data_IF_157155474170
#
_entry.id   IF_157155474170
#
_cell.length_a   1.000
_cell.length_b   1.000
_cell.length_c   1.000
_cell.angle_alpha   90.00
_cell.angle_beta   90.00
_cell.angle_gamma   90.00
#
_symmetry.space_group_name_H-M   'P 1'
#
loop_
_entity.id
_entity.type
_entity.pdbx_description
1 polymer ?
#
# COMPACT_ATOMS: atom_id res chain seq x y z
N UNK A 1 21.03 8.24 -3.84
CA UNK A 1 19.94 7.27 -3.97
C UNK A 1 20.08 6.28 -5.10
N UNK A 2 20.11 5.09 -4.59
CA UNK A 2 20.14 4.02 -6.00
C UNK A 2 18.81 4.01 -6.51
N UNK A 3 18.68 3.70 -8.42
CA UNK A 3 17.67 3.57 -8.58
C UNK A 3 16.91 2.82 -7.87
N UNK A 4 16.93 1.56 -7.29
CA UNK A 4 16.00 0.90 -6.71
C UNK A 4 15.08 1.77 -5.45
N UNK A 5 16.00 2.73 -4.95
CA UNK A 5 15.29 3.48 -3.92
C UNK A 5 14.07 4.70 -4.15
N UNK A 6 14.78 5.24 -5.54
CA UNK A 6 14.09 6.21 -6.31
C UNK A 6 12.64 5.53 -6.80
N UNK A 7 13.32 4.41 -7.20
CA UNK A 7 11.44 3.15 -7.80
C UNK A 7 10.50 2.88 -6.87
N UNK A 8 11.13 2.76 -5.61
CA UNK A 8 10.46 2.42 -4.31
C UNK A 8 9.90 3.41 -3.57
N UNK A 9 10.36 4.69 -3.48
CA UNK A 9 9.78 6.22 -3.36
C UNK A 9 8.69 6.39 -4.14
N UNK A 10 9.10 6.64 -5.80
CA UNK A 10 7.87 6.44 -6.66
C UNK A 10 6.20 6.00 -6.22
N UNK A 11 6.71 3.94 -6.25
CA UNK A 11 6.04 3.46 -6.20
C UNK A 11 5.39 3.49 -4.51
N UNK A 12 5.50 3.93 -3.91
CA UNK A 12 5.38 4.40 -1.96
C UNK A 12 4.58 5.70 -2.61
N UNK A 13 4.49 6.52 -3.50
CA UNK A 13 3.66 7.97 -3.45
C UNK A 13 2.76 7.43 -4.11
N UNK A 14 2.72 6.53 -5.70
CA UNK A 14 1.67 5.98 -6.12
C UNK A 14 0.73 5.39 -5.53
N UNK A 15 1.02 4.10 -4.50
CA UNK A 15 0.56 4.03 -3.44
C UNK A 15 -0.19 4.52 -2.66
N UNK A 16 -0.25 5.40 -2.60
CA UNK A 16 -0.70 6.14 -1.22
C UNK A 16 -2.00 7.16 -2.00
N UNK A 17 -1.62 7.27 -3.87
CA UNK A 17 -2.37 8.21 -4.35
C UNK A 17 -3.80 7.36 -4.60
N UNK A 18 -3.57 5.90 -4.72
CA UNK A 18 -4.29 4.92 -4.92
C UNK A 18 -5.08 4.45 -3.97
N UNK A 19 -4.50 4.54 -2.32
CA UNK A 19 -5.56 4.38 -1.59
C UNK A 19 -6.46 5.38 -1.64
N UNK A 20 -6.05 6.64 -1.44
CA UNK A 20 -6.35 8.09 -0.98
C UNK A 20 -7.82 8.23 -1.90
N UNK A 21 -7.30 7.75 -3.79
CA UNK A 21 -8.52 7.74 -4.70
C UNK A 21 -9.43 6.48 -4.05
N UNK A 22 -9.08 5.52 -3.99
CA UNK A 22 -9.95 3.85 -3.30
C UNK A 22 -10.83 5.02 -2.21
N UNK A 23 -10.32 5.71 -1.10
CA UNK A 23 -10.82 6.22 -0.16
C UNK A 23 -12.16 7.11 -0.53
N UNK A 24 -11.85 8.26 -1.22
CA UNK A 24 -12.68 9.45 -1.23
C UNK A 24 -13.64 8.65 -3.03
N UNK A 25 -13.32 7.83 -3.67
CA UNK A 25 -14.38 7.40 -4.60
C UNK A 25 -15.22 6.31 -4.03
N UNK A 26 -15.00 6.08 -3.02
CA UNK A 26 -16.36 5.29 -1.93
C UNK A 26 -16.75 5.73 -0.86
N UNK A 27 -16.57 7.12 -0.70
CA UNK A 27 -17.38 7.81 0.89
C UNK A 27 -16.64 7.13 2.07
N UNK A 28 -15.65 6.61 1.57
CA UNK A 28 -14.78 5.83 3.28
C UNK A 28 -15.32 4.40 3.20
N UNK A 29 -16.20 4.27 1.97
CA UNK A 29 -17.09 2.86 2.14
C UNK A 29 -16.83 1.86 1.16
N UNK A 30 -15.24 1.28 1.18
CA UNK A 30 -15.24 0.09 -0.08
C UNK A 30 -16.37 -0.69 -0.56
N UNK A 31 -16.85 -0.12 -1.69
CA UNK A 31 -18.19 -1.37 -2.25
C UNK A 31 -17.94 -0.87 -3.56
N UNK A 32 -18.30 -2.30 -3.93
CA UNK A 32 -17.87 -2.91 -5.68
C UNK A 32 -16.59 -3.30 -5.82
N UNK A 33 -16.37 -3.69 -6.77
CA UNK A 33 -15.49 -4.77 -7.37
C UNK A 33 -14.04 -3.75 -7.75
N UNK A 34 -14.48 -2.83 -8.32
CA UNK A 34 -13.43 -2.11 -8.37
C UNK A 34 -12.71 -1.15 -7.72
N UNK A 35 -13.67 -0.45 -6.70
CA UNK A 35 -12.81 -0.08 -5.55
C UNK A 35 -12.19 -0.99 -4.42
N UNK A 36 -12.23 -2.34 -4.33
CA UNK A 36 -12.04 -3.21 -3.67
C UNK A 36 -10.34 -3.60 -4.45
N UNK A 37 -10.63 -4.06 -5.44
CA UNK A 37 -9.41 -4.24 -6.44
C UNK A 37 -8.35 -3.05 -6.47
N UNK A 38 -8.73 -1.61 -6.66
CA UNK A 38 -8.16 -0.45 -6.07
C UNK A 38 -7.07 -0.26 -4.73
N UNK A 39 -8.14 -0.86 -3.75
CA UNK A 39 -7.73 -0.51 -2.46
C UNK A 39 -6.71 -1.71 -2.24
N UNK A 40 -6.77 -2.95 -2.52
CA UNK A 40 -6.27 -4.28 -2.59
C UNK A 40 -4.54 -3.92 -3.49
N UNK A 41 -4.93 -3.44 -4.28
CA UNK A 41 -3.35 -2.93 -5.18
C UNK A 41 -3.19 -1.90 -4.90
N UNK A 42 -3.48 -1.13 -4.10
CA UNK A 42 -3.01 0.11 -2.96
C UNK A 42 -2.09 -0.73 -1.75
N UNK A 43 -2.63 -1.37 -1.17
CA UNK A 43 -2.32 -1.80 0.16
C UNK A 43 -1.01 -2.78 -0.48
N UNK A 44 -0.87 -3.83 -1.67
CA UNK A 44 0.41 -4.06 -2.03
C UNK A 44 1.29 -3.29 -2.43
N UNK A 45 1.02 -2.09 -3.13
CA UNK A 45 2.17 -1.50 -2.93
C UNK A 45 2.61 -0.58 -2.47
N UNK A 46 1.54 0.09 -1.31
CA UNK A 46 2.38 0.16 -0.16
C UNK A 46 3.62 -0.57 0.54
N UNK A 47 3.26 -1.98 0.40
CA UNK A 47 4.53 -2.45 1.26
C UNK A 47 5.44 -3.20 0.13
N UNK A 48 5.22 -2.88 -0.97
CA UNK A 48 6.22 -3.17 -1.76
C UNK A 48 7.56 -1.81 -2.22
N UNK A 49 6.85 -0.52 -1.94
CA UNK A 49 7.50 1.04 -2.59
C UNK A 49 8.58 1.10 -1.12
N UNK A 50 7.94 1.01 0.28
CA UNK A 50 9.00 1.00 1.50
C UNK A 50 10.23 -0.45 1.33
N UNK A 51 9.66 -1.46 0.97
CA UNK A 51 10.56 -2.53 0.53
C UNK A 51 11.91 -2.03 -0.21
N UNK A 52 11.33 -1.98 -1.67
CA UNK A 52 12.42 -1.19 -2.30
C UNK A 52 13.30 -0.42 -1.79
N UNK A 53 12.64 1.26 -1.32
CA UNK A 53 13.47 1.73 -0.61
C UNK A 53 14.28 1.63 0.61
N UNK A 54 13.52 1.23 1.40
CA UNK A 54 14.21 0.66 3.36
C UNK A 54 14.92 -0.30 3.33
N UNK A 55 14.99 -1.77 2.41
CA UNK A 55 15.34 -2.70 2.29
C UNK A 55 14.09 -3.83 3.36
N UNK A 56 13.24 -2.93 3.81
CA UNK A 56 12.19 -3.25 5.09
C UNK A 56 10.73 -2.50 4.85
N UNK A 57 9.48 -3.59 5.08
CA UNK A 57 8.44 -2.72 5.46
C UNK A 57 8.19 -2.17 6.90
N UNK A 58 7.99 -0.76 6.94
CA UNK A 58 8.22 -0.41 8.35
C UNK A 58 7.01 -1.17 9.29
N UNK A 59 7.28 -1.56 10.31
CA UNK A 59 6.00 -1.91 11.27
C UNK A 59 5.09 -1.22 11.31
N UNK A 60 4.91 0.10 11.17
CA UNK A 60 3.39 1.16 10.97
C UNK A 60 2.88 0.66 10.00
N UNK A 61 3.34 0.29 8.79
CA UNK A 61 2.73 0.13 7.46
C UNK A 61 2.42 -0.96 7.47
N UNK A 62 3.07 -2.01 8.21
CA UNK A 62 2.47 -3.72 8.13
C UNK A 62 0.79 -4.06 8.75
N UNK A 63 1.51 -2.80 10.13
CA UNK A 63 0.05 -2.80 10.89
C UNK A 63 -1.20 -2.40 10.39
N UNK A 64 -0.91 -1.57 9.61
CA UNK A 64 -1.84 -0.17 8.60
C UNK A 64 -2.44 -1.70 7.89
N UNK A 65 -2.10 -1.96 6.87
CA UNK A 65 -2.34 -3.28 5.81
C UNK A 65 -3.30 -4.35 6.54
N UNK A 66 -2.69 -4.87 8.18
CA UNK A 66 -2.86 -6.05 8.38
C UNK A 66 -4.31 -5.87 8.90
N UNK A 67 -4.59 -4.44 9.97
CA UNK A 67 -5.95 -3.98 10.38
C UNK A 67 -6.42 -3.53 9.25
N UNK A 68 -6.32 -3.21 8.01
CA UNK A 68 -7.47 -3.06 7.10
C UNK A 68 -7.45 -4.19 6.08
N UNK A 69 -6.76 -5.10 5.94
CA UNK A 69 -6.93 -5.92 5.17
C UNK A 69 -7.36 -7.54 5.91
N UNK A 70 -7.12 -7.33 6.94
CA UNK A 70 -7.49 -9.06 7.94
C UNK A 70 -6.08 -10.12 7.87
N UNK A 71 -5.44 -9.48 6.69
CA UNK A 71 -4.33 -10.46 6.49
C UNK A 71 -3.13 -10.83 7.33
N UNK A 72 -2.80 -11.27 8.09
CA UNK A 72 -1.52 -11.28 8.83
C UNK A 72 0.11 -11.21 8.31
N UNK A 73 0.75 -10.64 8.35
CA UNK A 73 1.91 -10.47 7.07
C UNK A 73 3.04 -10.63 8.14
N UNK A 74 3.01 -11.96 7.85
CA UNK A 74 4.31 -13.09 8.46
C UNK A 74 5.29 -12.33 8.12
N UNK A 75 6.78 -12.13 8.36
CA UNK A 75 7.65 -11.58 8.02
C UNK A 75 8.79 -13.29 8.00
N UNK A 76 9.41 -13.72 6.98
CA UNK A 76 10.37 -14.46 7.36
C UNK A 76 11.34 -13.57 6.89
#
# INVERSE_FOLDING_TARGET
MSPKEVLGLIITVIAIGIIFYAYISTGGVVKGDIAVAAGIAGFVLILIGPYLWLGEVPVAVRKFVEAKTGAKLEQK
#
